data_IF_467814854553
#
_entry.id   IF_467814854553
#
_cell.length_a   1.000
_cell.length_b   1.000
_cell.length_c   1.000
_cell.angle_alpha   90.00
_cell.angle_beta   90.00
_cell.angle_gamma   90.00
#
_symmetry.space_group_name_H-M   'P 1'
#
loop_
_entity.id
_entity.type
_entity.pdbx_description
1 polymer ?
#
# COMPACT_ATOMS: atom_id res chain seq x y z
N UNK A 1 1.99 -9.67 0.59
CA UNK A 1 2.68 -10.46 -1.01
C UNK A 1 4.17 -11.95 -0.07
N UNK A 2 3.82 -12.79 -0.76
CA UNK A 2 4.86 -13.59 -0.16
C UNK A 2 6.44 -13.23 -0.98
N UNK A 3 7.29 -12.51 -0.36
CA UNK A 3 8.49 -13.03 -0.77
C UNK A 3 9.68 -14.13 0.10
N UNK A 4 9.52 -14.99 -1.19
CA UNK A 4 10.22 -15.65 -0.87
C UNK A 4 11.38 -15.92 -1.93
N UNK A 5 12.67 -15.49 -2.17
CA UNK A 5 13.04 -15.42 -3.47
C UNK A 5 13.71 -17.01 -3.31
N UNK A 6 13.82 -17.19 -4.74
CA UNK A 6 13.02 -19.13 -5.23
C UNK A 6 14.73 -19.01 -6.11
N UNK A 7 15.78 -18.69 -5.71
CA UNK A 7 17.29 -19.28 -6.79
C UNK A 7 17.53 -20.64 -6.34
N UNK A 8 16.68 -21.41 -5.76
CA UNK A 8 17.36 -23.14 -5.53
C UNK A 8 16.00 -23.50 -6.77
N UNK A 9 15.00 -22.72 -6.70
CA UNK A 9 13.90 -23.13 -7.75
C UNK A 9 14.44 -22.97 -9.55
N UNK A 10 14.91 -22.29 -9.84
CA UNK A 10 15.48 -22.10 -11.47
C UNK A 10 16.27 -23.46 -11.92
N UNK A 11 16.27 -24.61 -11.13
CA UNK A 11 15.77 -26.10 -11.47
C UNK A 11 14.75 -26.46 -11.90
N UNK A 12 14.13 -26.52 -10.96
CA UNK A 12 12.81 -27.09 -10.65
C UNK A 12 11.59 -25.90 -11.80
N UNK A 13 11.59 -24.88 -11.53
CA UNK A 13 10.48 -23.94 -12.17
C UNK A 13 10.83 -24.63 -14.27
N UNK A 14 12.09 -24.79 -14.25
CA UNK A 14 12.03 -25.61 -15.53
C UNK A 14 11.55 -26.92 -15.91
N UNK A 15 10.65 -27.33 -14.71
CA UNK A 15 9.57 -28.80 -14.93
C UNK A 15 8.60 -28.22 -14.74
N UNK A 16 7.86 -26.89 -14.87
CA UNK A 16 6.49 -26.90 -15.01
C UNK A 16 5.95 -27.39 -13.44
N UNK A 17 6.33 -26.17 -12.32
CA UNK A 17 6.12 -26.12 -11.09
C UNK A 17 4.79 -24.88 -11.19
N UNK A 18 3.45 -25.25 -11.68
CA UNK A 18 2.36 -24.86 -11.89
C UNK A 18 1.94 -24.11 -10.04
N UNK A 19 2.87 -24.11 -9.11
CA UNK A 19 2.55 -22.90 -7.81
C UNK A 19 2.97 -22.46 -7.59
N UNK A 20 4.42 -21.61 -8.27
CA UNK A 20 5.35 -20.34 -8.00
C UNK A 20 4.16 -19.28 -8.30
N UNK A 21 4.28 -18.30 -7.48
CA UNK A 21 3.38 -16.68 -7.44
C UNK A 21 4.32 -15.82 -8.44
N UNK A 22 3.83 -15.47 -9.71
CA UNK A 22 4.47 -14.69 -10.27
C UNK A 22 4.82 -13.25 -9.65
N UNK A 23 6.18 -12.74 -10.06
CA UNK A 23 6.31 -11.08 -9.83
C UNK A 23 6.92 -10.38 -10.87
N UNK A 24 7.17 -9.20 -11.16
CA UNK A 24 7.69 -8.79 -11.74
C UNK A 24 9.25 -9.05 -12.53
N UNK A 25 9.77 -8.75 -14.20
CA UNK A 25 11.30 -8.82 -14.31
C UNK A 25 11.17 -11.00 -14.28
N UNK A 26 10.08 -11.48 -14.44
CA UNK A 26 10.62 -12.96 -14.65
C UNK A 26 10.78 -13.30 -12.62
N UNK A 27 10.47 -12.87 -12.17
CA UNK A 27 10.66 -13.15 -10.51
C UNK A 27 9.57 -14.36 -10.64
N UNK A 28 9.82 -15.30 -9.65
CA UNK A 28 8.91 -16.18 -9.04
C UNK A 28 8.97 -16.44 -7.68
N UNK A 29 7.75 -16.27 -7.13
CA UNK A 29 7.51 -16.50 -5.44
C UNK A 29 7.20 -18.25 -4.86
N UNK A 30 7.97 -18.54 -4.04
CA UNK A 30 7.73 -19.81 -3.90
C UNK A 30 6.08 -19.25 -2.17
N UNK A 31 5.35 -20.65 -2.42
CA UNK A 31 4.07 -20.40 -1.66
C UNK A 31 4.42 -20.58 -0.14
N UNK A 32 5.53 -21.21 0.30
CA UNK A 32 5.11 -22.13 1.30
C UNK A 32 6.65 -21.65 2.38
N UNK A 33 7.92 -21.70 1.19
CA UNK A 33 9.03 -21.17 1.52
C UNK A 33 9.66 -19.69 1.63
N UNK A 34 9.07 -19.19 2.59
CA UNK A 34 9.09 -17.59 2.21
C UNK A 34 9.79 -16.93 3.79
N UNK A 35 11.19 -16.39 4.17
CA UNK A 35 11.64 -15.48 5.27
C UNK A 35 10.92 -14.63 5.83
N UNK A 36 10.93 -13.54 4.81
CA UNK A 36 10.29 -12.09 4.93
C UNK A 36 8.90 -11.87 5.74
N UNK A 37 8.18 -12.61 4.91
CA UNK A 37 7.07 -12.28 5.44
C UNK A 37 6.83 -12.71 6.86
N UNK A 38 7.12 -14.13 7.08
CA UNK A 38 7.39 -14.34 9.01
C UNK A 38 8.08 -13.71 9.63
N UNK A 39 8.96 -12.96 9.10
CA UNK A 39 9.47 -12.18 10.03
C UNK A 39 9.17 -10.58 10.57
N UNK A 40 8.33 -10.24 8.90
CA UNK A 40 7.37 -9.18 9.43
C UNK A 40 6.85 -9.14 10.18
N UNK A 41 5.53 -10.28 9.97
CA UNK A 41 4.53 -10.99 10.71
C UNK A 41 5.10 -11.15 12.47
N UNK A 42 6.16 -11.63 12.79
CA UNK A 42 6.61 -11.32 14.01
C UNK A 42 6.73 -10.02 14.35
N UNK A 43 7.37 -8.90 13.57
CA UNK A 43 7.69 -7.90 14.26
C UNK A 43 6.49 -6.69 14.26
N UNK A 44 5.30 -7.16 13.81
CA UNK A 44 4.20 -6.53 14.04
C UNK A 44 3.35 -7.13 15.19
N UNK A 45 3.31 -8.24 15.23
CA UNK A 45 3.21 -8.64 16.61
C UNK A 45 3.57 -8.25 17.49
N UNK A 46 5.11 -7.65 17.87
CA UNK A 46 5.94 -7.41 18.79
C UNK A 46 5.17 -5.88 18.86
N UNK A 47 5.20 -5.35 17.57
CA UNK A 47 4.93 -3.93 17.74
C UNK A 47 3.74 -3.09 18.30
N UNK A 48 2.56 -4.34 17.57
CA UNK A 48 1.22 -4.44 18.37
C UNK A 48 0.98 -4.45 19.83
N UNK A 49 2.19 -5.08 20.33
CA UNK A 49 2.53 -5.52 21.71
C UNK A 49 2.68 -4.25 22.56
N UNK A 50 3.74 -3.54 22.03
CA UNK A 50 4.52 -2.52 22.45
C UNK A 50 3.72 -1.18 22.60
N UNK A 51 2.87 -0.91 21.29
CA UNK A 51 1.74 -0.41 21.28
C UNK A 51 0.35 -0.19 22.56
N UNK A 52 -0.03 -1.65 23.18
CA UNK A 52 -0.88 -1.73 24.14
C UNK A 52 -0.25 -1.51 25.06
N UNK A 53 1.28 -1.62 25.40
CA UNK A 53 1.92 -1.21 26.88
C UNK A 53 2.43 0.22 26.33
N UNK A 54 2.20 0.96 26.07
CA UNK A 54 2.83 2.07 25.60
C UNK A 54 4.27 2.12 24.93
N UNK A 55 4.68 1.51 25.03
CA UNK A 55 6.15 1.81 25.05
C UNK A 55 6.35 2.61 23.46
N UNK A 56 6.34 3.93 23.49
CA UNK A 56 6.21 4.86 21.98
C UNK A 56 7.67 4.22 21.51
N UNK A 57 8.88 4.52 22.44
CA UNK A 57 9.95 4.14 21.86
C UNK A 57 10.41 2.97 21.41
N UNK A 58 9.65 1.92 21.46
CA UNK A 58 10.08 0.47 21.31
C UNK A 58 9.61 0.30 19.34
N UNK A 59 7.83 0.40 20.04
CA UNK A 59 6.73 0.36 18.66
C UNK A 59 7.43 1.28 17.76
N UNK A 60 7.92 2.41 17.93
CA UNK A 60 8.89 3.41 16.65
C UNK A 60 9.86 2.54 16.00
N UNK A 61 11.14 2.01 17.18
CA UNK A 61 11.89 1.32 16.41
C UNK A 61 11.61 0.06 15.51
N UNK A 62 11.11 -0.65 16.34
CA UNK A 62 10.32 -1.80 15.56
C UNK A 62 9.88 -0.85 13.95
N UNK A 63 8.67 0.03 13.94
CA UNK A 63 8.95 0.66 12.74
C UNK A 63 9.50 0.78 11.87
N UNK A 64 10.56 1.26 12.33
CA UNK A 64 11.91 1.58 11.34
C UNK A 64 12.16 0.38 11.09
N UNK A 65 12.69 -0.22 11.52
CA UNK A 65 13.32 -1.55 11.16
C UNK A 65 12.10 -2.01 9.80
N UNK A 66 11.49 -2.52 10.39
CA UNK A 66 10.88 -2.92 9.06
C UNK A 66 10.07 -2.27 8.11
N UNK A 67 10.08 -0.70 8.13
CA UNK A 67 10.01 -0.17 6.73
C UNK A 67 11.58 0.25 5.91
N UNK A 68 12.97 -0.36 6.94
CA UNK A 68 14.26 -0.34 6.18
C UNK A 68 14.36 -1.64 5.49
N UNK A 69 13.58 -3.02 5.27
CA UNK A 69 13.79 -3.46 5.01
C UNK A 69 14.07 -3.54 3.33
N UNK A 70 12.86 -2.53 2.79
CA UNK A 70 12.53 -2.60 1.46
C UNK A 70 14.25 -1.82 1.02
N UNK A 71 14.96 -0.91 1.71
CA UNK A 71 15.48 -0.43 1.33
C UNK A 71 16.97 -1.03 1.26
N UNK A 72 17.06 -2.14 2.14
CA UNK A 72 18.03 -3.18 2.22
C UNK A 72 18.27 -3.82 1.49
N UNK A 73 17.25 -4.45 1.55
CA UNK A 73 17.00 -5.26 -0.45
C UNK A 73 16.90 -4.82 -1.49
N UNK A 74 17.42 -3.66 -1.64
CA UNK A 74 17.33 -3.14 -2.70
C UNK A 74 18.81 -2.55 -2.96
N UNK A 75 19.49 -2.31 -2.20
CA UNK A 75 20.73 -2.69 -1.68
C UNK A 75 22.00 -3.22 -2.43
N UNK A 76 22.92 -3.30 -3.46
CA UNK A 76 23.37 -4.10 -3.74
C UNK A 76 24.90 -4.24 -2.63
N UNK A 77 25.01 -3.69 -1.66
CA UNK A 77 25.80 -4.51 -0.49
C UNK A 77 25.10 -5.74 0.62
N UNK A 78 23.53 -5.52 0.17
CA UNK A 78 23.23 -6.50 0.93
C UNK A 78 23.21 -7.87 0.45
N UNK A 79 23.39 -8.97 1.24
CA UNK A 79 23.53 -10.71 0.73
C UNK A 79 22.66 -10.60 0.21
N UNK A 80 21.25 -10.62 0.37
CA UNK A 80 19.81 -10.95 0.13
C UNK A 80 19.20 -10.00 -1.43
N UNK A 81 20.68 -8.89 -1.68
CA UNK A 81 19.98 -7.81 -2.89
C UNK A 81 19.77 -8.84 -4.00
N UNK A 82 18.17 -8.73 -4.56
CA UNK A 82 18.18 -8.83 -6.17
C UNK A 82 17.09 -8.05 -6.62
N UNK A 83 17.47 -7.08 -7.71
CA UNK A 83 16.96 -6.09 -8.47
C UNK A 83 15.33 -6.94 -8.87
N UNK A 84 15.39 -8.26 -8.80
CA UNK A 84 13.83 -8.91 -9.01
C UNK A 84 12.57 -8.52 -7.81
N UNK A 85 13.39 -8.44 -6.70
CA UNK A 85 12.44 -8.78 -5.41
C UNK A 85 11.81 -7.04 -5.50
N UNK A 86 13.12 -6.06 -5.52
CA UNK A 86 12.73 -4.99 -5.12
C UNK A 86 12.04 -4.57 -6.17
N UNK A 87 12.06 -4.59 -7.71
CA UNK A 87 11.11 -4.40 -8.65
C UNK A 87 9.58 -4.87 -8.29
N UNK A 88 9.62 -6.50 -7.92
CA UNK A 88 8.44 -6.52 -7.52
C UNK A 88 7.13 -5.90 -6.66
N UNK A 89 8.04 -5.97 -5.87
CA UNK A 89 7.41 -5.44 -4.80
C UNK A 89 6.95 -2.99 -5.04
N UNK A 90 8.01 -2.93 -5.95
CA UNK A 90 7.20 -1.65 -6.48
C UNK A 90 6.31 -1.88 -7.35
N UNK A 91 6.70 -2.26 -8.93
CA UNK A 91 5.97 -2.94 -9.60
C UNK A 91 4.11 -3.40 -9.06
N UNK A 92 4.37 -4.20 -8.06
CA UNK A 92 2.89 -4.57 -7.73
C UNK A 92 1.96 -3.62 -6.81
N UNK A 93 3.02 -2.63 -6.06
CA UNK A 93 2.51 -1.42 -5.25
C UNK A 93 1.94 -0.35 -6.42
N UNK A 94 2.90 -0.48 -7.33
CA UNK A 94 1.72 0.42 -9.11
C UNK A 94 0.65 -0.18 -9.17
N UNK A 95 0.81 -1.38 -9.59
CA UNK A 95 -0.36 -1.88 -10.01
C UNK A 95 -1.48 -2.20 -8.98
N UNK A 96 -0.83 -2.26 -7.62
CA UNK A 96 -2.58 -2.01 -6.66
C UNK A 96 -3.27 -0.85 -6.86
N UNK A 97 -2.11 0.56 -6.83
CA UNK A 97 -2.78 1.78 -6.61
C UNK A 97 -3.16 2.16 -8.27
N UNK A 98 -2.99 1.82 -9.11
CA UNK A 98 -3.35 1.69 -10.89
C UNK A 98 -5.58 1.24 -10.68
N UNK A 99 -5.16 -0.45 -9.60
CA UNK A 99 -6.31 -0.78 -10.27
C UNK A 99 -7.26 -0.32 -9.01
N UNK A 100 -7.38 -0.48 -7.98
CA UNK A 100 -7.82 0.82 -6.90
C UNK A 100 -8.47 2.37 -7.27
N UNK A 101 -7.36 2.82 -8.23
CA UNK A 101 -8.07 4.18 -9.29
C UNK A 101 -9.18 3.44 -10.12
N UNK A 102 -9.15 2.58 -10.28
CA UNK A 102 -9.94 1.95 -11.92
C UNK A 102 -11.26 1.70 -10.74
N UNK A 103 -11.16 0.97 -9.75
CA UNK A 103 -12.57 0.79 -9.17
C UNK A 103 -13.08 1.69 -8.76
N UNK A 104 -12.47 2.47 -8.25
CA UNK A 104 -13.18 4.02 -7.53
C UNK A 104 -13.52 4.64 -8.94
N UNK A 105 -12.84 4.99 -10.03
CA UNK A 105 -13.75 5.33 -11.20
C UNK A 105 -14.72 4.92 -11.24
N UNK A 106 -14.95 3.09 -11.77
CA UNK A 106 -15.68 2.23 -12.45
C UNK A 106 -17.20 2.47 -11.24
N UNK A 107 -16.86 3.28 -10.01
CA UNK A 107 -18.05 3.99 -9.27
C UNK A 107 -18.54 5.30 -9.19
N UNK A 108 -18.31 5.75 -10.39
CA UNK A 108 -18.27 7.07 -10.10
C UNK A 108 -17.63 8.46 -9.95
N UNK A 109 -16.74 7.79 -8.87
CA UNK A 109 -16.13 9.22 -8.28
C UNK A 109 -15.08 8.90 -8.98
N UNK A 110 -14.24 10.00 -8.90
CA UNK A 110 -13.29 10.92 -9.32
C UNK A 110 -11.72 10.77 -8.34
N UNK A 111 -10.61 10.13 -9.00
CA UNK A 111 -9.05 10.31 -8.35
C UNK A 111 -8.77 11.19 -8.63
N UNK A 112 -8.32 12.16 -8.12
CA UNK A 112 -7.40 13.55 -8.55
C UNK A 112 -6.04 13.67 -8.13
N UNK A 113 -5.77 12.78 -6.94
CA UNK A 113 -4.53 12.08 -6.80
C UNK A 113 -4.17 10.93 -6.28
N UNK A 114 -2.79 10.23 -6.55
CA UNK A 114 -2.39 9.05 -6.09
C UNK A 114 -0.65 9.25 -5.33
N UNK A 115 -0.36 8.98 -4.55
CA UNK A 115 1.14 8.98 -4.17
C UNK A 115 1.68 7.48 -3.43
N UNK A 116 2.47 6.82 -3.28
CA UNK A 116 2.62 5.35 -3.11
C UNK A 116 1.73 4.71 -2.37
N UNK A 117 1.06 5.29 -1.12
CA UNK A 117 0.04 4.50 -0.20
C UNK A 117 -1.13 4.70 -0.10
N UNK A 118 -1.40 6.09 -0.61
CA UNK A 118 -2.42 6.53 -0.49
C UNK A 118 -3.54 7.56 -1.71
N UNK A 119 -4.41 7.53 -1.84
CA UNK A 119 -5.62 7.93 -3.00
C UNK A 119 -6.82 9.09 -2.48
N UNK A 120 -6.20 9.87 -3.54
CA UNK A 120 -7.33 10.43 -2.96
C UNK A 120 -8.15 11.12 -3.92
N UNK A 121 -9.74 11.32 -3.53
CA UNK A 121 -11.21 10.58 -4.17
C UNK A 121 -11.71 12.06 -3.82
N UNK A 122 -12.06 12.56 -5.31
CA UNK A 122 -13.25 13.97 -5.59
C UNK A 122 -14.57 13.57 -5.22
N UNK A 123 -15.30 13.99 -4.12
CA UNK A 123 -16.77 13.72 -4.26
C UNK A 123 -17.52 14.58 -4.91
N UNK A 124 -16.78 15.64 -5.63
CA UNK A 124 -17.41 16.58 -6.88
C UNK A 124 -18.19 17.23 -6.16
N UNK A 125 -19.07 17.25 -5.01
CA UNK A 125 -20.61 18.03 -4.55
C UNK A 125 -20.00 17.92 -3.13
N UNK A 126 -20.50 19.35 -2.33
CA UNK A 126 -20.04 19.49 -1.03
C UNK A 126 -20.83 18.45 -0.28
N UNK A 127 -20.36 17.90 0.20
CA UNK A 127 -21.17 17.27 1.30
C UNK A 127 -21.05 16.92 2.99
N UNK A 128 -21.65 16.43 3.94
CA UNK A 128 -21.43 16.52 4.85
C UNK A 128 -20.39 15.88 5.62
N UNK A 129 -19.78 15.72 6.63
CA UNK A 129 -19.00 14.77 7.02
C UNK A 129 -19.14 13.79 7.09
N UNK A 130 -19.99 13.16 7.70
CA UNK A 130 -21.26 11.99 8.06
C UNK A 130 -20.96 11.26 6.38
N UNK A 131 -21.21 12.70 5.82
CA UNK A 131 -21.85 11.64 4.33
C UNK A 131 -20.61 11.34 3.78
N UNK A 132 -19.34 11.93 3.85
CA UNK A 132 -18.15 11.82 3.35
C UNK A 132 -17.42 10.33 3.77
N UNK A 133 -17.63 10.84 5.24
CA UNK A 133 -17.16 9.70 6.35
C UNK A 133 -17.42 7.90 5.74
N UNK A 134 -19.01 7.88 5.19
CA UNK A 134 -19.76 6.78 5.06
C UNK A 134 -19.71 5.98 3.33
N UNK A 135 -19.31 7.64 2.94
CA UNK A 135 -18.82 6.81 1.36
C UNK A 135 -17.42 6.27 1.42
N UNK A 136 -16.50 7.38 1.92
CA UNK A 136 -15.33 6.35 2.30
C UNK A 136 -15.08 5.05 2.81
N UNK A 137 -15.83 4.86 3.84
CA UNK A 137 -15.93 3.45 4.33
C UNK A 137 -16.56 3.01 3.52
N UNK A 138 -17.86 2.88 2.99
CA UNK A 138 -18.28 2.02 1.75
C UNK A 138 -17.30 1.40 0.88
N UNK A 139 -16.43 2.65 0.09
CA UNK A 139 -15.49 2.22 -0.84
C UNK A 139 -13.93 1.23 -0.34
N UNK A 140 -13.76 1.83 0.60
CA UNK A 140 -12.70 1.08 1.05
C UNK A 140 -13.21 -0.31 1.75
N UNK A 141 -14.41 -0.99 2.35
CA UNK A 141 -14.94 -1.84 2.27
C UNK A 141 -15.22 -2.86 0.54
N UNK A 142 -16.14 -2.34 -0.11
CA UNK A 142 -15.97 -2.81 -1.17
C UNK A 142 -14.66 -3.00 -1.87
N UNK A 143 -13.30 -2.20 -1.76
CA UNK A 143 -12.04 -2.55 -2.23
C UNK A 143 -11.86 -3.60 -1.41
N UNK A 144 -11.71 -3.27 -0.77
CA UNK A 144 -10.99 -4.71 0.13
C UNK A 144 -11.74 -5.80 0.15
N UNK A 145 -12.63 -5.97 -0.09
CA UNK A 145 -13.49 -7.11 -0.65
C UNK A 145 -12.92 -7.50 -1.93
N UNK A 146 -12.98 -6.69 -2.88
CA UNK A 146 -12.41 -7.18 -4.05
C UNK A 146 -11.20 -7.87 -4.73
N UNK A 147 -10.32 -6.80 -3.53
CA UNK A 147 -8.61 -7.65 -3.85
C UNK A 147 -8.47 -8.77 -3.24
N UNK A 148 -9.70 -8.98 -2.33
CA UNK A 148 -9.50 -10.02 -1.27
C UNK A 148 -10.13 -11.68 -2.00
N UNK A 149 -10.93 -11.22 -2.73
CA UNK A 149 -11.70 -12.26 -4.14
C UNK A 149 -10.90 -12.20 -5.39
N UNK A 150 -10.23 -11.61 -5.33
CA UNK A 150 -9.34 -11.22 -7.14
C UNK A 150 -8.21 -12.04 -6.57
N UNK A 151 -7.34 -12.10 -5.21
CA UNK A 151 -5.76 -12.84 -5.01
C UNK A 151 -6.17 -14.22 -4.90
N UNK A 152 -7.50 -14.42 -4.16
CA UNK A 152 -8.17 -15.78 -4.15
C UNK A 152 -7.98 -16.38 -5.27
N UNK A 153 -9.22 -16.02 -6.07
CA UNK A 153 -9.24 -16.66 -7.71
C UNK A 153 -8.43 -16.62 -8.18
N UNK A 154 -7.48 -15.58 -8.88
CA UNK A 154 -6.45 -15.69 -9.80
C UNK A 154 -4.82 -16.07 -9.08
N UNK A 155 -4.64 -15.73 -7.96
CA UNK A 155 -3.35 -16.27 -6.93
C UNK A 155 -3.51 -17.49 -6.41
N UNK A 156 -4.96 -18.09 -6.11
CA UNK A 156 -4.81 -18.47 -4.37
C UNK A 156 -4.46 -18.12 -3.04
N UNK A 157 -4.14 -17.08 -3.18
CA UNK A 157 -3.36 -16.48 -2.16
C UNK A 157 -4.45 -15.32 -1.41
N UNK A 158 -3.95 -15.73 -0.19
CA UNK A 158 -5.08 -14.67 1.39
C UNK A 158 -4.45 -13.72 0.90
N UNK A 159 -5.44 -12.66 0.88
CA UNK A 159 -5.15 -10.81 0.88
C UNK A 159 -4.56 -10.58 2.10
N UNK A 160 -3.63 -10.15 2.49
CA UNK A 160 -3.48 -9.06 3.54
C UNK A 160 -3.03 -7.51 3.37
N UNK A 161 -3.65 -7.16 2.25
CA UNK A 161 -3.75 -5.79 1.68
C UNK A 161 -5.16 -4.85 2.41
N UNK A 162 -4.83 -4.22 2.90
CA UNK A 162 -6.01 -3.29 3.54
C UNK A 162 -5.62 -2.00 3.39
N UNK A 163 -6.92 -1.33 3.07
CA UNK A 163 -7.38 0.36 2.36
C UNK A 163 -7.86 0.59 3.74
N UNK A 164 -7.46 1.64 4.38
CA UNK A 164 -8.32 2.39 5.39
C UNK A 164 -8.81 3.50 5.27
N UNK A 165 -9.87 4.37 5.17
CA UNK A 165 -10.59 5.80 4.92
C UNK A 165 -9.52 6.65 6.17
N UNK A 166 -9.11 7.33 6.19
CA UNK A 166 -8.09 8.44 6.84
C UNK A 166 -9.46 9.62 7.09
N UNK A 167 -8.98 10.37 6.12
CA UNK A 167 -9.99 11.81 6.40
C UNK A 167 -10.86 12.37 5.53
N UNK A 168 -11.48 13.31 5.51
CA UNK A 168 -12.13 14.11 4.86
C UNK A 168 -11.39 15.50 4.92
N UNK A 169 -10.96 16.15 4.13
CA UNK A 169 -10.89 17.68 3.11
C UNK A 169 -11.97 18.11 3.19
N UNK A 170 -12.46 19.15 3.63
CA UNK A 170 -13.87 20.07 3.28
C UNK A 170 -13.13 21.12 2.17
N UNK A 171 -11.80 21.06 2.10
CA UNK A 171 -11.53 21.93 1.12
C UNK A 171 -9.80 21.31 1.01
N UNK A 172 -9.69 21.22 -0.15
CA UNK A 172 -8.03 20.34 -1.11
C UNK A 172 -7.48 21.36 -1.81
N UNK A 173 -6.03 22.12 -1.71
CA UNK A 173 -5.00 22.66 -2.48
C UNK A 173 -4.07 21.78 -2.44
N UNK A 174 -3.59 21.25 -4.17
CA UNK A 174 -2.42 21.11 -4.77
C UNK A 174 -2.30 21.83 -5.16
N UNK A 175 -0.46 22.75 -5.35
CA UNK A 175 -0.12 23.17 -6.23
C UNK A 175 0.10 22.61 -7.49
N UNK A 176 0.01 23.51 -8.46
CA UNK A 176 0.46 22.98 -9.92
C UNK A 176 2.12 23.01 -9.81
N UNK A 177 2.79 22.24 -10.70
CA UNK A 177 3.75 22.26 -11.44
C UNK A 177 4.52 23.33 -12.05
N UNK A 178 5.27 24.84 -12.03
CA UNK A 178 5.53 25.63 -12.64
C UNK A 178 5.40 25.35 -14.30
N UNK A 179 4.50 25.69 -15.14
CA UNK A 179 4.33 25.85 -17.28
C UNK A 179 3.53 24.40 -17.09
N UNK A 180 3.05 23.31 -15.83
CA UNK A 180 2.06 22.77 -16.64
C UNK A 180 0.90 22.80 -15.57
N UNK A 181 -0.50 21.97 -15.86
CA UNK A 181 -1.61 21.90 -15.30
C UNK A 181 -1.54 20.55 -14.17
N UNK A 182 -0.27 19.95 -14.24
CA UNK A 182 0.04 18.71 -13.59
C UNK A 182 -0.11 19.34 -11.65
N UNK A 183 -0.74 18.64 -11.12
CA UNK A 183 -0.09 19.07 -9.66
C UNK A 183 1.04 18.71 -9.19
N UNK A 184 1.32 19.57 -8.18
CA UNK A 184 3.15 19.21 -7.32
C UNK A 184 2.83 17.72 -6.73
N UNK A 185 3.60 16.80 -7.17
CA UNK A 185 4.18 15.58 -6.28
C UNK A 185 4.17 15.71 -4.92
N UNK A 186 3.32 15.26 -4.36
CA UNK A 186 3.90 15.55 -2.59
C UNK A 186 3.75 16.90 -1.70
N UNK A 187 3.20 17.48 -2.40
CA UNK A 187 2.73 18.77 -1.68
C UNK A 187 1.10 19.06 -1.66
N UNK A 188 0.60 19.10 -0.68
CA UNK A 188 -0.91 19.50 -0.97
C UNK A 188 -1.14 20.01 0.76
N UNK A 189 -2.38 20.73 0.57
CA UNK A 189 -2.96 21.46 2.03
C UNK A 189 -4.56 21.14 2.04
N UNK A 190 -4.66 20.78 2.82
CA UNK A 190 -5.83 19.99 3.38
C UNK A 190 -6.62 20.80 5.22
N UNK A 191 -8.04 21.24 4.86
CA UNK A 191 -8.92 21.70 5.59
C UNK A 191 -9.63 20.41 6.19
N UNK A 192 -9.44 19.55 7.52
CA UNK A 192 -9.84 18.55 7.67
C UNK A 192 -11.03 19.34 8.68
N UNK A 193 -11.71 18.45 9.54
CA UNK A 193 -12.46 18.51 11.10
C UNK A 193 -11.64 17.58 11.73
N UNK A 194 -11.39 18.02 12.99
CA UNK A 194 -10.81 17.42 13.63
C UNK A 194 -11.73 17.75 15.30
N UNK A 195 -12.93 16.88 15.40
CA UNK A 195 -13.62 17.58 16.61
C UNK A 195 -14.44 18.99 16.16
N UNK A 196 -14.37 19.40 16.79
CA UNK A 196 -15.18 21.36 16.64
C UNK A 196 -14.43 22.23 16.18
N UNK A 197 -12.78 21.54 15.36
CA UNK A 197 -11.66 22.26 15.12
C UNK A 197 -11.88 22.33 13.81
N UNK A 198 -10.97 23.16 13.07
CA UNK A 198 -10.71 22.46 11.79
C UNK A 198 -9.28 22.68 11.96
N UNK A 199 -8.62 21.67 11.46
CA UNK A 199 -7.26 21.13 11.00
C UNK A 199 -6.41 21.22 9.96
N UNK A 200 -5.67 22.26 9.60
CA UNK A 200 -4.74 22.24 8.15
C UNK A 200 -3.99 21.27 8.29
N UNK A 201 -3.82 20.36 7.65
CA UNK A 201 -3.05 18.84 6.67
C UNK A 201 -2.51 19.83 5.71
N UNK A 202 -0.64 19.37 5.68
CA UNK A 202 0.33 20.30 4.90
C UNK A 202 1.23 18.70 4.84
N UNK A 203 1.67 18.45 3.42
CA UNK A 203 2.53 17.62 3.40
C UNK A 203 3.68 18.38 2.01
N UNK A 204 5.13 18.18 2.63
CA UNK A 204 5.58 19.30 1.82
C UNK A 204 7.20 18.71 2.15
#
# INVERSE_FOLDING_TARGET
>A
MTYGLVEGLKAEIGKGDDQAVPGFRKAQFHRQKHYLPQLIENLWKARDKAKQQKEVAFSTAIKIIMNSFYGVLGSGGCRFFDTRLASSITLRGHEIMKTTRKLIEERGYEVIYGDTDSTFVSLKNSCSKEEADKIGNTLTQEINTWWTEHLLEEYNLTSYLELEYETHFNRFFMPTIRGSETGSKKRYAGLSHKGKAHALSSKG
#
